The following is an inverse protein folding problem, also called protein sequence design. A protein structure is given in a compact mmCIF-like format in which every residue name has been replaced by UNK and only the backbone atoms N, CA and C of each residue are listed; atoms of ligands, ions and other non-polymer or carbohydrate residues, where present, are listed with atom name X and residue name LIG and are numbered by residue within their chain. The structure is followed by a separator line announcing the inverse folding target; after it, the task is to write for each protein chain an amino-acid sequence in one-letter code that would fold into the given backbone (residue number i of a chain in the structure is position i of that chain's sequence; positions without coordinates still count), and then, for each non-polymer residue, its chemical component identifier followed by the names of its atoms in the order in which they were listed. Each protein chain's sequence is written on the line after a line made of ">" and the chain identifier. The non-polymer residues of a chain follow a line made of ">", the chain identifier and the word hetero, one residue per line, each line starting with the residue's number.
data_IF_466109189962
#
_entry.id   IF_466109189962
#
_cell.length_a   1.000
_cell.length_b   1.000
_cell.length_c   1.000
_cell.angle_alpha   90.00
_cell.angle_beta   90.00
_cell.angle_gamma   90.00
#
_symmetry.space_group_name_H-M   'P 1'
#
loop_
_entity.id
_entity.type
_entity.pdbx_description
1 polymer ?
#
# COMPACT_ATOMS: atom_id res chain seq x y z
N UNK A 1 5.75 2.97 -4.50
CA UNK A 1 6.09 1.95 -4.32
C UNK A 1 5.88 1.44 -3.03
N UNK A 2 4.93 0.29 -2.74
CA UNK A 2 4.92 -0.78 -1.43
C UNK A 2 6.41 -1.24 -1.46
N UNK A 3 6.91 -1.01 0.08
CA UNK A 3 8.05 -1.52 0.52
C UNK A 3 7.81 -2.90 0.92
N UNK A 4 8.19 -4.25 0.25
CA UNK A 4 8.15 -5.92 0.66
C UNK A 4 8.43 -5.69 2.38
N UNK A 5 7.94 -6.35 2.74
CA UNK A 5 8.01 -6.40 5.02
C UNK A 5 9.50 -6.16 4.58
N UNK A 6 10.09 -5.72 5.88
CA UNK A 6 11.32 -5.25 6.59
C UNK A 6 11.34 -5.27 8.09
N UNK A 7 12.56 -5.21 8.69
CA UNK A 7 12.78 -5.75 10.10
C UNK A 7 12.95 -6.89 10.35
N UNK A 8 12.08 -7.33 11.15
CA UNK A 8 12.34 -8.75 11.98
C UNK A 8 11.92 -9.53 11.05
N UNK A 9 10.45 -9.15 10.31
CA UNK A 9 10.16 -10.11 9.36
C UNK A 9 11.43 -10.35 7.69
N UNK A 10 12.11 -9.59 7.55
CA UNK A 10 12.94 -9.48 6.05
C UNK A 10 14.24 -8.64 6.72
N UNK A 11 15.53 -9.25 7.37
CA UNK A 11 16.49 -8.27 7.94
C UNK A 11 17.31 -8.18 6.78
N UNK A 12 17.17 -8.97 5.98
CA UNK A 12 17.92 -8.80 4.56
C UNK A 12 17.86 -7.59 3.61
N UNK A 13 16.59 -6.86 4.00
CA UNK A 13 15.96 -5.91 3.15
C UNK A 13 16.82 -4.28 2.87
N UNK A 14 16.87 -4.12 1.70
CA UNK A 14 18.23 -2.82 2.21
C UNK A 14 18.04 -1.48 2.46
N UNK A 15 16.58 -1.39 3.34
CA UNK A 15 16.11 -0.63 4.24
C UNK A 15 16.72 -1.04 5.61
N UNK A 16 17.60 -2.06 6.09
CA UNK A 16 17.97 -2.50 7.27
C UNK A 16 19.21 -1.58 7.66
N UNK A 17 19.32 -1.14 8.72
CA UNK A 17 20.89 -1.31 9.13
C UNK A 17 21.48 -2.18 9.76
N UNK A 18 22.58 -1.53 9.98
CA UNK A 18 23.38 -2.92 10.94
C UNK A 18 23.49 -3.48 12.33
N UNK A 19 22.53 -2.56 12.79
CA UNK A 19 21.67 -3.00 14.21
C UNK A 19 20.54 -3.38 14.32
N UNK A 20 20.10 -4.21 13.13
CA UNK A 20 18.67 -5.05 13.06
C UNK A 20 17.39 -3.93 13.00
N UNK A 21 17.77 -2.82 12.63
CA UNK A 21 16.40 -2.05 12.50
C UNK A 21 15.82 -1.45 11.25
N UNK A 22 14.89 -1.48 10.62
CA UNK A 22 15.05 -0.58 9.23
C UNK A 22 14.61 1.06 9.37
N UNK A 23 15.75 1.29 8.67
CA UNK A 23 15.87 3.14 8.22
C UNK A 23 14.93 4.19 8.58
N UNK A 24 13.74 3.42 8.23
CA UNK A 24 12.26 4.13 8.36
C UNK A 24 12.17 3.99 9.87
N UNK A 25 12.62 3.15 10.66
CA UNK A 25 11.51 2.31 11.90
C UNK A 25 9.98 1.99 11.37
N UNK A 26 9.66 1.34 10.46
CA UNK A 26 8.61 0.55 9.75
C UNK A 26 8.68 -1.00 10.64
N UNK A 27 7.53 -1.63 11.20
CA UNK A 27 6.32 -0.31 11.89
C UNK A 27 7.25 -0.53 13.10
N UNK A 28 6.22 0.97 13.92
CA UNK A 28 6.55 1.32 15.04
C UNK A 28 5.83 0.73 15.57
N UNK A 29 5.96 0.28 17.03
CA UNK A 29 5.29 -0.11 17.54
C UNK A 29 3.94 0.67 18.65
N UNK A 30 4.18 1.78 18.15
CA UNK A 30 3.33 3.12 18.15
C UNK A 30 2.53 2.94 17.22
N UNK A 31 2.36 2.70 15.80
CA UNK A 31 1.91 2.22 14.56
C UNK A 31 0.23 1.95 14.86
N UNK A 32 -0.60 2.39 14.81
CA UNK A 32 -1.96 1.94 15.15
C UNK A 32 -2.48 1.78 13.84
N UNK A 33 -2.93 0.10 13.17
CA UNK A 33 -2.76 0.37 11.57
C UNK A 33 -4.62 1.23 11.50
N UNK A 34 -5.21 1.54 12.19
CA UNK A 34 -6.54 1.88 11.94
C UNK A 34 -6.07 3.57 12.01
N UNK A 35 -5.34 4.27 12.62
CA UNK A 35 -5.27 5.76 12.96
C UNK A 35 -4.13 5.75 11.63
N UNK A 36 -3.79 4.85 11.08
CA UNK A 36 -2.56 5.30 9.82
C UNK A 36 -3.61 5.13 8.66
N UNK A 37 -4.55 4.02 8.47
CA UNK A 37 -5.50 3.92 7.69
C UNK A 37 -5.88 5.06 7.32
N UNK A 38 -6.67 5.26 8.31
CA UNK A 38 -8.00 6.82 8.55
C UNK A 38 -6.91 8.11 8.42
N UNK A 39 -5.63 8.30 8.22
CA UNK A 39 -5.01 9.24 7.41
C UNK A 39 -5.00 9.81 6.26
N UNK A 40 -5.51 11.68 6.32
CA UNK A 40 -6.04 11.52 4.97
C UNK A 40 -4.75 12.08 4.44
N UNK A 41 -3.55 12.69 4.79
CA UNK A 41 -2.82 12.60 4.44
C UNK A 41 -1.88 11.85 3.58
N UNK A 42 -2.11 10.45 4.32
CA UNK A 42 -1.61 8.96 3.55
C UNK A 42 -2.18 8.83 2.11
N UNK A 43 -1.74 9.39 1.54
CA UNK A 43 -2.17 9.27 -0.20
C UNK A 43 -2.68 7.81 -0.68
N UNK A 44 -3.75 7.43 -0.89
CA UNK A 44 -4.23 6.35 -1.20
C UNK A 44 -3.45 5.57 -2.46
N UNK A 45 -2.68 4.80 -2.38
CA UNK A 45 -2.15 4.60 -3.72
C UNK A 45 -2.94 4.05 -4.42
N UNK A 46 -2.59 4.01 -6.18
CA UNK A 46 -3.54 3.38 -6.69
C UNK A 46 -3.70 2.03 -6.74
N UNK A 47 -2.49 1.13 -5.92
CA UNK A 47 -3.04 -0.37 -5.38
C UNK A 47 -4.33 -0.59 -4.68
N UNK A 48 -3.88 0.33 -3.38
CA UNK A 48 -4.97 0.33 -2.55
C UNK A 48 -6.78 0.69 -3.62
N UNK A 49 -6.53 1.71 -4.29
CA UNK A 49 -7.63 2.37 -5.08
C UNK A 49 -7.69 1.22 -5.97
N UNK A 50 -6.89 0.04 -6.24
CA UNK A 50 -7.38 -1.05 -7.06
C UNK A 50 -8.23 -2.13 -6.43
N UNK A 51 -8.14 -2.49 -5.56
CA UNK A 51 -8.43 -3.01 -4.33
C UNK A 51 -10.14 -3.06 -3.90
N UNK A 52 -9.62 -1.87 -3.52
CA UNK A 52 -10.79 -1.25 -2.87
C UNK A 52 -12.10 -1.09 -4.00
N UNK A 53 -11.99 -1.10 -5.49
CA UNK A 53 -12.84 -0.58 -6.64
C UNK A 53 -12.86 -2.59 -7.06
N UNK A 54 -12.35 -3.04 -6.77
CA UNK A 54 -12.15 -4.75 -7.54
C UNK A 54 -13.20 -5.08 -6.09
N UNK A 55 -13.65 -4.32 -4.79
CA UNK A 55 -14.60 -4.93 -3.65
C UNK A 55 -15.76 -4.38 -3.99
N UNK A 56 -15.69 -3.13 -4.46
CA UNK A 56 -17.15 -2.65 -4.51
C UNK A 56 -17.78 -1.86 -5.81
N UNK A 57 -16.95 -1.91 -6.74
CA UNK A 57 -17.65 -1.43 -7.61
C UNK A 57 -17.72 -2.60 -8.97
N UNK A 58 -18.96 -3.02 -9.25
CA UNK A 58 -19.52 -3.71 -9.87
C UNK A 58 -19.16 -3.97 -11.31
N UNK A 59 -18.78 -2.89 -12.51
CA UNK A 59 -18.29 -2.34 -13.66
C UNK A 59 -16.53 -2.93 -13.47
N UNK A 60 -15.79 -3.00 -11.98
CA UNK A 60 -14.50 -3.10 -11.65
C UNK A 60 -14.60 -4.96 -11.70
N UNK A 61 -15.55 -5.53 -11.13
CA UNK A 61 -15.69 -7.10 -10.88
C UNK A 61 -16.07 -7.64 -12.41
N UNK A 62 -17.02 -6.96 -13.59
CA UNK A 62 -16.75 -8.00 -14.28
C UNK A 62 -15.99 -7.58 -15.48
N UNK A 63 -15.49 -6.36 -15.46
CA UNK A 63 -14.06 -6.11 -16.37
C UNK A 63 -12.93 -7.09 -15.72
N UNK A 64 -12.77 -7.54 -15.12
CA UNK A 64 -11.70 -8.26 -14.23
C UNK A 64 -10.19 -8.27 -14.81
N UNK A 65 -10.12 -6.81 -14.43
CA UNK A 65 -8.97 -6.11 -14.88
C UNK A 65 -7.65 -6.36 -14.13
N UNK A 66 -6.86 -6.52 -15.02
CA UNK A 66 -5.28 -6.49 -14.33
C UNK A 66 -4.64 -5.28 -13.58
N UNK A 67 -3.91 -4.75 -12.51
CA UNK A 67 -3.97 -3.92 -12.08
C UNK A 67 -3.30 -3.03 -12.82
N UNK A 68 -2.26 -3.40 -14.25
CA UNK A 68 -2.00 -2.20 -15.46
C UNK A 68 -3.11 -1.43 -15.92
N UNK A 69 -3.90 -2.57 -16.65
CA UNK A 69 -5.00 -2.12 -17.10
C UNK A 69 -5.96 -0.94 -16.95
N UNK A 70 -6.31 -1.21 -15.35
CA UNK A 70 -7.02 -0.29 -14.51
C UNK A 70 -6.66 0.97 -14.58
N UNK A 71 -5.54 1.73 -14.94
CA UNK A 71 -6.14 3.24 -14.85
C UNK A 71 -6.53 3.79 -16.46
N UNK A 72 -6.50 2.85 -17.49
CA UNK A 72 -7.13 3.11 -18.43
C UNK A 72 -8.83 3.31 -18.51
N UNK A 73 -9.23 2.20 -17.49
CA UNK A 73 -10.73 2.41 -17.40
C UNK A 73 -11.17 3.42 -16.11
N UNK A 74 -10.43 3.49 -15.11
CA UNK A 74 -10.87 4.58 -13.76
C UNK A 74 -9.70 4.88 -13.38
N UNK A 75 -10.33 6.33 -13.42
CA UNK A 75 -8.98 7.34 -13.14
C UNK A 75 -9.15 7.48 -11.79
N UNK A 76 -8.22 7.08 -11.31
CA UNK A 76 -7.70 7.54 -9.92
C UNK A 76 -6.42 8.76 -9.44
N UNK A 77 -8.03 9.55 -8.78
CA UNK A 77 -7.58 10.90 -8.55
C UNK A 77 -6.89 10.67 -7.22
N UNK A 78 -5.22 10.99 -7.32
CA UNK A 78 -4.35 10.98 -6.38
C UNK A 78 -4.39 12.54 -5.66
N UNK A 79 -4.90 12.83 -5.22
CA UNK A 79 -5.09 14.28 -4.20
C UNK A 79 -4.35 13.94 -2.90
#
# INVERSE_FOLDING_TARGET
>A
MMHGPCGKLNPTNSCMKKKGYCKNKYPKDTDNISKIASNPMIRKTMLIEFFLMNKSNKEAMDLNLLYREFPEHFVVNSR
#
